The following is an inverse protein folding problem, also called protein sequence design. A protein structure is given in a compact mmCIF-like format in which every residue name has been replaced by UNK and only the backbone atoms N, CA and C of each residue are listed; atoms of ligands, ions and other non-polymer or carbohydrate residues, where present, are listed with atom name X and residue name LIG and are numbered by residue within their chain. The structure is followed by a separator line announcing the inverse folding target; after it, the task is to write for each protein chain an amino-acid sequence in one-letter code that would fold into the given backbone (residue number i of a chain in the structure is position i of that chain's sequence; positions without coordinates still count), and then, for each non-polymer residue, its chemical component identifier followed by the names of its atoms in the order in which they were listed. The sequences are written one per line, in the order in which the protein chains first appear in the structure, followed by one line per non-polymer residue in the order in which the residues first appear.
data_IF_264895887585
#
_entry.id   IF_264895887585
#
_cell.length_a   1.000
_cell.length_b   1.000
_cell.length_c   1.000
_cell.angle_alpha   90.00
_cell.angle_beta   90.00
_cell.angle_gamma   90.00
#
_symmetry.space_group_name_H-M   'P 1'
#
loop_
_entity.id
_entity.type
_entity.pdbx_description
1 polymer ?
#
# COMPACT_ATOMS: atom_id res chain seq x y z
N UNK A 1 -20.39 52.60 52.34
CA UNK A 1 -20.87 51.57 51.12
C UNK A 1 -19.60 50.88 50.80
N UNK A 2 -20.15 49.54 51.24
CA UNK A 2 -18.86 48.38 50.46
C UNK A 2 -17.40 48.06 50.73
N UNK A 3 -16.87 47.87 51.70
CA UNK A 3 -15.72 46.76 51.97
C UNK A 3 -15.54 45.97 50.41
N UNK A 4 -14.78 46.16 49.98
CA UNK A 4 -13.92 44.23 49.13
C UNK A 4 -12.54 44.60 49.30
N UNK A 5 -11.87 43.62 50.34
CA UNK A 5 -10.37 42.96 49.56
C UNK A 5 -10.78 41.90 48.89
N UNK A 6 -9.84 41.71 48.01
CA UNK A 6 -9.43 40.60 47.49
C UNK A 6 -8.06 40.08 46.70
N UNK A 7 -7.45 39.52 47.49
CA UNK A 7 -5.97 38.66 47.57
C UNK A 7 -6.30 38.19 46.38
N UNK A 8 -5.06 38.44 45.12
CA UNK A 8 -4.84 38.17 43.72
C UNK A 8 -3.72 37.04 44.27
N UNK A 9 -4.40 35.59 44.43
CA UNK A 9 -3.46 34.33 44.79
C UNK A 9 -2.85 33.92 43.32
N UNK A 10 -1.76 33.44 42.64
CA UNK A 10 -0.91 32.96 41.98
C UNK A 10 -2.01 31.25 40.87
N UNK A 11 -2.32 31.51 39.85
CA UNK A 11 -2.41 30.07 39.64
C UNK A 11 -1.55 29.88 37.92
N UNK A 12 -0.56 29.41 37.77
CA UNK A 12 0.56 29.18 36.94
C UNK A 12 -1.13 28.06 35.94
N UNK A 13 -0.24 28.60 34.53
CA UNK A 13 -1.12 28.27 33.32
C UNK A 13 0.14 27.36 32.78
N UNK A 14 0.30 25.86 33.06
CA UNK A 14 1.31 24.91 32.51
C UNK A 14 0.27 25.18 30.91
N UNK A 15 0.72 25.38 30.27
CA UNK A 15 -0.21 25.18 28.67
C UNK A 15 0.24 23.72 27.92
N UNK A 16 -0.50 23.09 27.88
CA UNK A 16 -0.28 21.74 27.63
C UNK A 16 -0.36 21.74 25.64
N UNK A 17 0.25 22.34 25.09
CA UNK A 17 0.81 22.38 23.69
C UNK A 17 -0.31 20.89 23.13
N UNK A 18 -1.55 21.36 22.92
CA UNK A 18 -2.43 20.99 21.62
C UNK A 18 -1.71 20.83 20.90
N UNK A 19 -1.12 19.87 20.12
CA UNK A 19 -0.63 19.97 18.80
C UNK A 19 -1.40 19.15 18.03
N UNK A 20 -2.46 19.42 18.04
CA UNK A 20 -3.48 18.92 16.88
C UNK A 20 -2.81 18.60 15.58
N UNK A 21 -2.04 17.62 15.35
CA UNK A 21 -1.29 17.08 13.62
C UNK A 21 -2.67 16.36 13.26
N UNK A 22 -3.62 17.63 12.44
CA UNK A 22 -4.60 16.70 11.90
C UNK A 22 -3.86 15.47 10.83
N UNK A 23 -4.31 14.76 11.50
CA UNK A 23 -3.67 12.94 10.91
C UNK A 23 -4.35 13.08 9.22
N UNK A 24 -3.92 13.28 8.07
CA UNK A 24 -4.71 13.17 7.12
C UNK A 24 -4.31 11.56 6.55
N UNK A 25 -6.27 11.03 6.72
CA UNK A 25 -6.44 9.80 6.73
C UNK A 25 -6.15 8.97 4.85
N UNK A 26 -5.72 9.93 4.43
CA UNK A 26 -4.94 9.58 2.60
C UNK A 26 -3.75 8.81 3.43
N UNK A 27 -3.02 9.15 4.17
CA UNK A 27 -1.88 8.97 4.76
C UNK A 27 -2.27 6.82 5.20
N UNK A 28 -3.43 6.76 5.71
CA UNK A 28 -3.73 5.07 5.96
C UNK A 28 -3.95 4.27 5.10
N UNK A 29 -4.28 5.52 4.00
CA UNK A 29 -4.98 4.46 2.55
C UNK A 29 -3.52 3.47 1.91
N UNK A 30 -3.91 2.55 2.10
CA UNK A 30 -2.48 1.50 1.10
C UNK A 30 -2.36 0.41 2.17
N UNK A 31 -1.57 -0.51 1.51
CA UNK A 31 -1.33 -2.22 2.29
C UNK A 31 -0.41 -1.92 3.47
N UNK A 32 -0.61 -2.36 4.40
CA UNK A 32 0.48 -2.79 5.83
C UNK A 32 0.43 -4.38 6.19
N UNK A 33 2.07 -4.48 6.47
CA UNK A 33 2.64 -5.73 6.79
C UNK A 33 2.47 -5.73 8.32
N UNK A 34 2.69 -6.56 9.13
CA UNK A 34 2.47 -6.47 10.38
C UNK A 34 4.23 -7.05 10.75
N UNK A 35 4.71 -5.88 11.49
CA UNK A 35 5.69 -6.17 11.71
C UNK A 35 5.81 -6.19 13.35
N UNK A 36 5.44 -5.95 14.33
CA UNK A 36 5.07 -6.36 15.53
C UNK A 36 3.76 -6.26 16.15
N UNK A 37 3.73 -7.11 17.45
CA UNK A 37 2.67 -7.27 18.20
C UNK A 37 2.93 -7.62 19.65
N UNK A 38 2.66 -6.79 20.43
CA UNK A 38 2.61 -7.30 22.19
C UNK A 38 1.10 -6.28 22.21
N UNK A 39 1.15 -7.53 23.71
CA UNK A 39 0.03 -7.33 24.68
C UNK A 39 0.73 -7.27 25.96
N UNK A 40 0.10 -6.63 26.96
CA UNK A 40 1.06 -6.77 28.69
C UNK A 40 2.26 -6.69 28.66
N UNK A 41 3.21 -5.95 27.50
CA UNK A 41 4.51 -6.22 27.58
C UNK A 41 5.31 -7.19 26.59
N UNK A 42 3.98 -7.91 26.40
CA UNK A 42 5.01 -9.50 25.56
C UNK A 42 4.69 -9.76 24.38
N UNK A 43 5.67 -10.20 23.24
CA UNK A 43 5.59 -10.28 22.00
C UNK A 43 5.01 -11.10 21.74
N UNK A 44 3.97 -11.22 20.93
CA UNK A 44 2.87 -12.03 20.68
C UNK A 44 3.10 -12.36 18.35
N UNK A 45 3.92 -11.92 18.04
CA UNK A 45 4.82 -12.21 16.71
C UNK A 45 5.25 -13.49 16.48
N UNK A 46 4.83 -14.07 15.84
CA UNK A 46 5.13 -16.03 15.44
C UNK A 46 5.11 -15.84 13.89
N UNK A 47 5.84 -17.06 13.28
CA UNK A 47 6.11 -17.07 12.07
C UNK A 47 4.67 -17.07 10.99
N UNK A 48 3.75 -17.16 11.20
CA UNK A 48 2.50 -17.47 11.00
C UNK A 48 1.52 -15.84 10.63
N UNK A 49 1.70 -15.10 11.45
CA UNK A 49 1.24 -13.57 11.80
C UNK A 49 2.25 -12.67 11.39
N UNK A 50 3.13 -12.80 11.19
CA UNK A 50 3.77 -11.94 10.53
C UNK A 50 3.85 -11.95 8.67
N UNK A 51 2.55 -12.70 8.16
CA UNK A 51 1.97 -12.50 7.14
C UNK A 51 0.92 -12.07 6.78
N UNK A 52 0.43 -11.05 8.18
CA UNK A 52 -0.58 -10.54 9.25
C UNK A 52 -0.82 -9.33 7.65
N UNK A 53 -1.52 -8.97 7.10
CA UNK A 53 -1.82 -8.02 6.22
C UNK A 53 -2.86 -7.36 6.27
N UNK A 54 -3.16 -5.34 6.06
CA UNK A 54 -4.51 -4.49 6.19
C UNK A 54 -4.25 -4.05 4.87
N UNK A 55 -5.17 -3.87 3.93
CA UNK A 55 -5.43 -2.97 3.03
C UNK A 55 -6.62 -2.03 3.94
N UNK A 56 -6.40 -0.94 3.67
CA UNK A 56 -7.27 0.07 3.87
C UNK A 56 -7.59 1.19 2.18
N UNK A 57 -8.92 1.17 2.18
CA UNK A 57 -9.29 2.05 0.47
C UNK A 57 -9.91 3.13 0.72
N UNK A 58 -9.62 3.69 0.26
CA UNK A 58 -10.46 5.06 -0.15
C UNK A 58 -11.61 5.69 -0.18
N UNK A 59 -12.30 4.32 0.00
CA UNK A 59 -14.24 3.97 -0.03
C UNK A 59 -14.41 4.18 1.69
N UNK A 60 -13.34 3.94 2.46
CA UNK A 60 -13.50 3.60 3.97
C UNK A 60 -13.73 2.11 3.95
N UNK A 61 -13.62 1.02 3.05
CA UNK A 61 -13.27 -0.07 3.43
C UNK A 61 -11.85 -0.56 3.73
N UNK A 62 -12.06 -1.82 4.55
CA UNK A 62 -10.80 -2.67 4.90
C UNK A 62 -11.04 -3.75 4.20
N UNK A 63 -9.79 -4.62 3.82
CA UNK A 63 -9.47 -6.03 4.41
C UNK A 63 -8.47 -6.62 4.89
N UNK A 64 -8.48 -7.36 5.37
CA UNK A 64 -7.31 -8.25 6.55
C UNK A 64 -7.33 -9.42 5.73
N UNK A 65 -5.78 -10.03 6.11
CA UNK A 65 -5.29 -11.44 5.79
C UNK A 65 -4.69 -11.75 7.12
N UNK A 66 -5.08 -12.87 7.73
CA UNK A 66 -4.73 -12.78 8.75
C UNK A 66 -4.10 -14.63 9.25
N UNK A 67 -3.32 -14.97 9.54
CA UNK A 67 -2.38 -16.50 9.61
C UNK A 67 -2.45 -16.38 10.87
N UNK A 68 -3.42 -17.76 11.43
CA UNK A 68 -3.09 -18.20 12.68
C UNK A 68 -2.14 -19.62 12.39
N UNK A 69 -1.56 -20.34 14.39
CA UNK A 69 -0.80 -20.79 14.11
C UNK A 69 -2.05 -22.42 13.72
N UNK A 70 -2.10 -23.10 13.01
CA UNK A 70 -2.79 -24.59 13.44
C UNK A 70 -1.89 -26.15 12.87
N UNK A 71 -1.26 -26.13 14.13
CA UNK A 71 -0.24 -26.89 14.59
C UNK A 71 0.73 -26.81 14.07
N UNK A 72 1.51 -27.22 12.83
CA UNK A 72 2.89 -27.16 12.40
C UNK A 72 2.61 -25.76 11.05
N UNK A 73 1.26 -25.98 10.39
CA UNK A 73 0.48 -25.03 9.22
C UNK A 73 0.17 -23.50 10.03
N UNK A 74 -0.01 -22.47 8.98
CA UNK A 74 -0.56 -21.52 8.76
C UNK A 74 -1.82 -21.74 8.14
N UNK A 75 -2.73 -21.27 9.35
CA UNK A 75 -4.86 -21.24 8.64
C UNK A 75 -4.68 -19.75 8.33
N UNK A 76 -5.19 -19.37 7.32
CA UNK A 76 -5.19 -18.35 6.68
C UNK A 76 -6.72 -18.19 6.93
N UNK A 77 -6.96 -16.82 7.29
CA UNK A 77 -7.79 -16.04 7.88
C UNK A 77 -8.09 -15.42 6.75
N UNK A 78 -9.58 -14.46 5.93
CA UNK A 78 -9.73 -13.14 5.49
C UNK A 78 -10.80 -12.95 6.15
N UNK A 79 -10.39 -11.28 6.43
CA UNK A 79 -11.28 -10.54 7.26
C UNK A 79 -11.69 -9.13 6.13
N UNK A 80 -12.62 -8.29 6.56
CA UNK A 80 -13.25 -6.95 5.49
C UNK A 80 -14.13 -6.61 6.93
N UNK A 81 -14.37 -4.99 6.23
CA UNK A 81 -15.12 -4.23 6.96
C UNK A 81 -15.28 -2.91 6.44
N UNK A 82 -15.49 -2.21 7.53
CA UNK A 82 -15.87 -0.88 6.94
C UNK A 82 -14.92 0.06 8.25
N UNK A 83 -14.20 1.04 7.94
CA UNK A 83 -13.28 2.04 8.90
C UNK A 83 -13.86 3.07 8.95
N UNK A 84 -13.74 3.71 9.93
CA UNK A 84 -14.04 5.83 10.35
C UNK A 84 -12.98 6.31 11.55
N UNK A 85 -12.91 7.08 11.49
CA UNK A 85 -11.92 7.86 12.24
C UNK A 85 -12.04 9.25 12.69
N UNK A 86 -12.00 9.60 14.22
CA UNK A 86 -12.11 10.96 15.38
C UNK A 86 -10.41 11.27 15.41
N UNK A 87 -9.79 12.20 15.30
CA UNK A 87 -8.87 12.33 15.67
C UNK A 87 -8.10 11.51 16.17
N UNK A 88 -7.42 11.10 17.08
CA UNK A 88 -6.49 10.14 16.69
C UNK A 88 -6.91 8.20 17.25
N UNK A 89 -8.20 8.46 17.13
CA UNK A 89 -9.14 7.43 16.84
C UNK A 89 -9.86 6.50 15.87
N UNK A 90 -9.14 5.56 15.46
CA UNK A 90 -10.08 4.52 14.73
C UNK A 90 -10.57 3.78 14.72
N UNK A 91 -11.96 3.61 14.47
CA UNK A 91 -12.82 2.33 14.92
C UNK A 91 -13.24 1.40 13.41
N UNK A 92 -13.02 0.61 13.48
CA UNK A 92 -13.44 -0.61 13.19
C UNK A 92 -14.95 -1.39 12.78
N UNK A 93 -15.28 -1.48 11.93
CA UNK A 93 -16.64 -2.77 12.07
C UNK A 93 -16.43 -4.09 11.26
N UNK A 94 -16.29 -5.22 11.92
CA UNK A 94 -16.25 -6.02 11.12
C UNK A 94 -17.65 -6.01 10.09
N UNK A 95 -17.24 -6.63 9.38
CA UNK A 95 -18.47 -6.82 8.03
C UNK A 95 -19.03 -8.20 7.64
N UNK A 96 -18.11 -9.34 8.77
CA UNK A 96 -19.40 -10.60 9.14
C UNK A 96 -20.10 -10.51 10.12
N UNK A 97 -19.58 -9.92 10.96
CA UNK A 97 -20.20 -9.97 12.66
C UNK A 97 -21.05 -8.83 12.79
N UNK A 98 -20.42 -7.37 12.59
CA UNK A 98 -20.69 -6.32 13.13
C UNK A 98 -20.18 -5.94 13.96
N UNK A 99 -19.22 -6.28 14.41
CA UNK A 99 -18.96 -6.01 16.16
C UNK A 99 -17.66 -4.48 15.68
N UNK A 100 -17.87 -3.77 16.47
CA UNK A 100 -17.36 -2.48 16.61
C UNK A 100 -15.71 -2.79 17.52
N UNK A 101 -15.08 -2.09 17.07
CA UNK A 101 -14.11 -2.26 17.75
C UNK A 101 -13.19 -0.42 17.60
N UNK A 102 -12.75 -0.35 18.48
CA UNK A 102 -11.90 1.18 18.72
C UNK A 102 -10.88 1.06 19.49
N UNK A 103 -9.94 1.72 18.77
CA UNK A 103 -8.60 2.04 19.22
C UNK A 103 -8.06 3.41 18.68
N UNK A 104 -6.72 3.53 19.17
CA UNK A 104 -5.89 4.62 19.11
C UNK A 104 -5.33 3.92 17.39
N UNK A 105 -4.59 4.74 16.98
CA UNK A 105 -3.58 5.53 16.00
C UNK A 105 -2.80 6.00 15.82
N UNK A 106 -1.61 6.06 15.53
CA UNK A 106 -0.64 6.91 14.61
C UNK A 106 0.50 6.91 13.64
N UNK A 107 0.11 7.48 12.96
CA UNK A 107 1.35 7.08 11.48
C UNK A 107 1.78 7.64 11.34
N UNK A 108 3.25 7.47 11.48
CA UNK A 108 4.14 8.06 11.04
C UNK A 108 5.44 7.51 9.86
N UNK A 109 5.34 8.25 9.42
CA UNK A 109 6.47 7.83 7.66
C UNK A 109 5.85 6.66 7.36
N UNK A 110 6.04 5.84 6.96
CA UNK A 110 5.56 4.46 7.02
C UNK A 110 5.65 3.72 7.84
N UNK A 111 5.38 3.94 8.64
CA UNK A 111 4.79 2.95 10.59
C UNK A 111 3.17 3.41 10.87
N UNK A 112 2.39 2.45 10.82
CA UNK A 112 0.98 2.56 11.40
C UNK A 112 1.55 2.07 12.82
N UNK A 113 1.12 2.55 13.99
CA UNK A 113 1.12 1.96 15.24
C UNK A 113 -0.96 1.99 15.54
N UNK A 114 -1.25 0.62 15.89
CA UNK A 114 -3.03 0.65 16.41
C UNK A 114 -2.43 0.15 17.58
N UNK A 115 -3.09 0.62 18.68
CA UNK A 115 -3.47 0.56 19.94
C UNK A 115 -4.67 0.10 20.82
N UNK A 116 -4.96 -0.52 21.77
CA UNK A 116 -6.11 -0.54 22.38
C UNK A 116 -5.78 -1.18 23.84
N UNK A 117 -6.07 -0.70 25.08
CA UNK A 117 -5.64 -1.46 25.98
C UNK A 117 -4.38 -1.39 26.13
N UNK A 118 -3.81 -2.77 26.42
CA UNK A 118 -2.72 -2.96 26.64
C UNK A 118 -1.83 -3.74 25.49
N UNK A 119 -2.77 -3.73 24.19
CA UNK A 119 -2.75 -4.66 23.07
C UNK A 119 -1.83 -3.26 21.90
N UNK A 120 -0.97 -3.49 21.87
CA UNK A 120 -0.38 -2.59 20.54
C UNK A 120 0.04 -3.23 19.52
N UNK A 121 -0.37 -2.99 17.95
CA UNK A 121 0.39 -4.00 16.93
C UNK A 121 0.89 -2.39 15.82
N UNK A 122 2.23 -2.88 15.14
CA UNK A 122 3.16 -2.18 14.34
C UNK A 122 2.85 -2.58 13.19
N UNK A 123 2.75 -1.77 12.00
CA UNK A 123 2.62 -2.14 10.78
C UNK A 123 3.55 -1.58 9.87
N UNK A 124 4.37 -1.73 9.11
CA UNK A 124 4.87 -1.45 7.73
C UNK A 124 4.08 -0.85 6.78
N UNK A 125 4.41 0.17 6.01
CA UNK A 125 3.09 0.46 4.94
C UNK A 125 3.76 -0.29 3.73
N UNK A 126 3.18 -1.56 2.79
CA UNK A 126 3.68 -2.23 1.69
C UNK A 126 3.55 -0.72 0.58
N UNK A 127 4.61 -0.33 0.50
CA UNK A 127 5.20 0.45 -0.82
C UNK A 127 5.15 -0.53 -1.54
N UNK A 128 4.28 0.10 -3.51
CA UNK A 128 4.33 -0.34 -4.33
C UNK A 128 5.59 0.11 -4.98
N UNK A 129 6.31 -1.03 -5.25
CA UNK A 129 7.84 -0.80 -5.77
C UNK A 129 7.71 -0.43 -7.55
N UNK A 130 6.23 -0.81 -7.72
CA UNK A 130 5.94 -0.52 -9.72
C UNK A 130 5.66 0.86 -9.86
N UNK A 131 5.49 1.27 -9.07
CA UNK A 131 5.03 2.96 -8.97
C UNK A 131 6.21 3.56 -9.42
N UNK A 132 6.07 5.08 -10.78
CA UNK A 132 6.81 4.88 -11.90
C UNK A 132 6.64 5.30 -13.15
N UNK A 133 7.49 5.57 -13.81
CA UNK A 133 7.15 5.48 -15.66
C UNK A 133 8.80 4.17 -15.74
N UNK A 134 8.70 3.79 -16.77
CA UNK A 134 9.40 2.60 -17.44
C UNK A 134 9.18 2.25 -18.76
N UNK A 135 10.35 2.43 -19.31
CA UNK A 135 10.29 2.55 -20.75
C UNK A 135 10.76 1.22 -21.08
N UNK A 136 9.81 0.83 -22.53
CA UNK A 136 10.85 -0.64 -22.58
C UNK A 136 11.95 -0.84 -23.24
N UNK A 137 12.53 -1.63 -22.61
CA UNK A 137 14.04 -2.09 -22.79
C UNK A 137 14.20 -3.35 -24.14
N UNK A 138 13.32 -4.16 -23.75
CA UNK A 138 13.06 -5.43 -24.62
C UNK A 138 12.26 -6.58 -24.15
N UNK A 139 12.50 -7.43 -24.64
CA UNK A 139 11.67 -8.74 -24.76
C UNK A 139 12.31 -9.55 -25.04
N UNK A 140 12.13 -11.27 -24.54
CA UNK A 140 12.86 -12.56 -24.97
C UNK A 140 11.26 -13.05 -24.93
N UNK A 141 11.07 -14.52 -25.89
CA UNK A 141 10.11 -15.20 -26.14
C UNK A 141 10.74 -16.34 -26.54
N UNK A 142 10.17 -17.60 -25.86
CA UNK A 142 11.27 -18.69 -26.34
C UNK A 142 12.67 -18.95 -26.06
N UNK A 143 13.28 -18.00 -25.51
CA UNK A 143 14.75 -17.74 -25.54
C UNK A 143 14.66 -16.21 -26.27
N UNK A 144 14.39 -16.32 -27.25
CA UNK A 144 15.14 -15.09 -28.79
C UNK A 144 14.52 -13.83 -28.31
N UNK A 145 15.37 -13.25 -28.28
CA UNK A 145 15.38 -11.55 -28.36
C UNK A 145 14.63 -11.24 -29.88
N UNK A 146 13.75 -10.39 -29.06
CA UNK A 146 12.28 -9.89 -30.11
C UNK A 146 12.89 -8.44 -30.36
N UNK A 147 13.21 -8.33 -31.52
CA UNK A 147 13.42 -7.04 -32.49
C UNK A 147 12.17 -5.85 -32.19
N UNK A 148 12.23 -4.82 -31.90
CA UNK A 148 11.25 -3.97 -32.11
C UNK A 148 11.82 -2.50 -32.64
N UNK A 149 11.11 -2.02 -33.35
CA UNK A 149 10.68 -0.81 -34.67
C UNK A 149 11.15 0.48 -33.81
N UNK A 150 11.44 1.43 -34.29
CA UNK A 150 12.53 2.42 -33.58
C UNK A 150 11.26 3.10 -33.06
N UNK A 151 9.92 2.82 -33.14
CA UNK A 151 9.00 4.02 -32.29
C UNK A 151 8.50 2.97 -31.21
N UNK A 152 8.44 1.20 -31.37
CA UNK A 152 7.82 0.67 -30.51
C UNK A 152 9.15 0.65 -29.06
N UNK A 153 10.20 1.25 -29.47
CA UNK A 153 11.15 1.18 -28.47
C UNK A 153 11.01 2.33 -27.64
N UNK A 154 10.40 3.54 -27.83
CA UNK A 154 9.71 4.13 -27.59
C UNK A 154 8.43 4.53 -26.19
N UNK A 155 7.82 3.37 -26.26
CA UNK A 155 6.76 2.38 -25.29
C UNK A 155 7.31 2.84 -24.16
N UNK A 156 6.45 3.03 -23.26
CA UNK A 156 6.35 3.23 -21.79
C UNK A 156 4.58 2.82 -20.87
N UNK A 157 5.36 2.04 -19.65
CA UNK A 157 4.25 2.23 -19.15
C UNK A 157 4.46 3.39 -17.48
N UNK A 158 3.11 3.59 -17.89
CA UNK A 158 3.13 4.86 -16.36
C UNK A 158 1.93 3.78 -15.07
N UNK A 159 2.85 3.48 -14.31
CA UNK A 159 1.94 2.74 -13.39
C UNK A 159 1.62 3.87 -11.65
N UNK A 160 0.46 3.82 -11.72
CA UNK A 160 0.01 4.46 -10.61
C UNK A 160 -0.86 3.59 -9.12
N UNK A 161 -1.11 4.21 -8.50
CA UNK A 161 -1.45 3.33 -7.11
C UNK A 161 -2.34 2.28 -7.66
N UNK A 162 -3.42 2.54 -8.50
CA UNK A 162 -4.35 1.62 -9.14
C UNK A 162 -4.51 1.12 -10.40
N UNK A 163 -3.86 1.89 -11.76
CA UNK A 163 -4.01 1.54 -12.92
C UNK A 163 -2.54 1.56 -13.10
N UNK A 164 -2.32 0.73 -14.85
CA UNK A 164 -1.35 0.94 -15.43
C UNK A 164 -1.54 1.37 -16.68
N UNK A 165 -0.61 2.54 -17.40
CA UNK A 165 -1.07 3.34 -18.51
C UNK A 165 0.10 2.59 -19.43
N UNK A 166 -0.90 1.91 -20.58
CA UNK A 166 0.38 1.73 -21.97
C UNK A 166 0.15 2.80 -22.57
N UNK A 167 1.44 3.22 -23.61
CA UNK A 167 1.62 4.77 -24.05
C UNK A 167 2.18 3.86 -24.98
N UNK A 168 1.82 4.13 -26.22
CA UNK A 168 2.70 3.98 -27.56
C UNK A 168 2.82 4.61 -28.79
N UNK A 169 3.40 4.09 -29.44
CA UNK A 169 4.12 5.51 -30.28
C UNK A 169 4.07 5.35 -31.65
N UNK A 170 3.72 5.89 -32.68
CA UNK A 170 3.74 6.13 -33.83
C UNK A 170 4.59 6.28 -34.64
N UNK A 171 4.98 6.39 -36.11
CA UNK A 171 5.73 6.93 -36.66
C UNK A 171 5.23 8.16 -37.78
N UNK A 172 5.41 9.36 -37.31
CA UNK A 172 5.15 10.90 -38.59
C UNK A 172 6.18 11.57 -38.54
N UNK A 173 6.18 10.78 -40.11
CA UNK A 173 7.90 10.95 -40.88
C UNK A 173 8.82 10.35 -40.20
N UNK A 174 10.21 11.33 -40.07
CA UNK A 174 10.83 10.81 -39.29
C UNK A 174 11.01 10.70 -37.34
N UNK A 175 10.07 11.28 -37.21
CA UNK A 175 9.69 11.32 -35.90
C UNK A 175 8.96 10.31 -35.16
N UNK A 176 8.93 10.08 -33.88
CA UNK A 176 7.75 9.25 -33.22
C UNK A 176 6.75 9.91 -32.28
N UNK A 177 5.40 9.73 -32.40
CA UNK A 177 4.47 10.51 -31.66
C UNK A 177 3.67 9.49 -30.85
N UNK A 178 3.49 10.04 -29.91
CA UNK A 178 2.66 9.39 -29.12
C UNK A 178 1.31 8.73 -29.69
N UNK A 179 0.76 7.67 -29.69
CA UNK A 179 -0.57 7.23 -30.42
C UNK A 179 -1.32 7.61 -29.94
N UNK A 180 -2.24 8.20 -29.03
CA UNK A 180 -3.23 8.63 -28.20
C UNK A 180 -4.64 7.50 -28.51
N UNK A 181 -4.62 7.17 -29.66
CA UNK A 181 -6.06 6.11 -30.12
C UNK A 181 -5.66 4.76 -29.27
N UNK A 182 -3.84 4.23 -29.06
CA UNK A 182 -3.88 3.19 -28.46
C UNK A 182 -3.41 3.33 -27.00
N UNK A 183 -3.85 4.17 -26.59
CA UNK A 183 -3.56 4.06 -25.01
C UNK A 183 -4.41 3.71 -24.02
N UNK A 184 -4.11 2.25 -23.10
CA UNK A 184 -4.64 1.86 -22.61
C UNK A 184 -4.72 1.63 -21.24
N UNK A 185 -5.65 1.86 -20.65
CA UNK A 185 -5.65 1.81 -19.21
C UNK A 185 -6.10 0.74 -18.34
N UNK A 186 -5.41 -0.07 -17.68
CA UNK A 186 -5.94 -1.06 -17.05
C UNK A 186 -5.75 -1.18 -15.21
N UNK A 187 -6.36 -1.40 -14.54
CA UNK A 187 -6.53 -1.68 -13.33
C UNK A 187 -5.52 -3.20 -12.68
N UNK A 188 -4.89 -2.77 -11.82
CA UNK A 188 -4.11 -4.01 -11.24
C UNK A 188 -4.27 -4.55 -9.76
N UNK A 189 -3.69 -5.72 -9.69
CA UNK A 189 -3.20 -5.77 -8.26
C UNK A 189 -1.61 -6.13 -7.80
N UNK A 190 -1.02 -6.10 -7.10
CA UNK A 190 0.07 -6.93 -6.83
C UNK A 190 0.38 -7.51 -5.89
N UNK A 191 1.27 -8.43 -5.73
CA UNK A 191 1.80 -8.90 -4.43
C UNK A 191 3.33 -8.48 -4.28
N UNK A 192 4.06 -9.01 -3.43
CA UNK A 192 5.73 -8.91 -3.42
C UNK A 192 6.49 -9.93 -4.85
N UNK A 193 5.61 -10.49 -5.86
CA UNK A 193 6.37 -10.97 -6.47
C UNK A 193 5.83 -11.57 -7.74
N UNK A 194 4.58 -11.25 -7.81
CA UNK A 194 3.15 -11.20 -8.84
C UNK A 194 2.60 -9.99 -8.82
N UNK A 195 2.06 -9.79 -10.13
CA UNK A 195 0.93 -8.82 -10.58
C UNK A 195 -0.32 -9.12 -11.76
N UNK A 196 -1.33 -9.04 -10.83
CA UNK A 196 -2.23 -9.30 -12.10
C UNK A 196 -2.73 -8.25 -12.63
N UNK A 197 -3.02 -7.49 -14.06
CA UNK A 197 -3.14 -6.74 -14.74
C UNK A 197 -4.56 -7.35 -15.56
N UNK A 198 -5.59 -7.02 -15.06
CA UNK A 198 -6.82 -7.30 -16.27
C UNK A 198 -6.86 -9.30 -15.33
N UNK A 199 -6.96 -9.74 -16.84
CA UNK A 199 -6.77 -11.38 -16.61
C UNK A 199 -5.69 -12.17 -16.59
N UNK A 200 -4.28 -11.02 -17.09
CA UNK A 200 -2.99 -11.90 -16.96
C UNK A 200 -2.05 -11.49 -16.01
N UNK A 201 -1.89 -12.14 -15.63
CA UNK A 201 -0.81 -12.22 -14.38
C UNK A 201 0.64 -13.35 -14.57
N UNK A 202 1.50 -11.74 -14.37
CA UNK A 202 2.85 -12.59 -14.26
C UNK A 202 3.55 -12.18 -12.87
N UNK A 203 4.83 -12.91 -13.20
CA UNK A 203 6.24 -12.58 -11.95
C UNK A 203 6.67 -11.35 -12.35
N UNK A 204 6.65 -10.58 -11.30
CA UNK A 204 7.87 -9.53 -11.24
C UNK A 204 9.20 -9.25 -10.50
N UNK A 205 10.06 -8.87 -11.10
CA UNK A 205 11.26 -8.45 -10.27
C UNK A 205 12.13 -6.99 -10.31
N UNK A 206 12.17 -6.42 -9.40
CA UNK A 206 13.05 -5.08 -9.52
C UNK A 206 13.76 -5.02 -8.91
N UNK A 207 15.29 -4.80 -9.84
CA UNK A 207 16.84 -4.64 -9.41
C UNK A 207 17.02 -3.23 -9.53
N UNK A 208 18.13 -2.71 -8.89
CA UNK A 208 17.84 -1.00 -9.21
C UNK A 208 16.78 -0.66 -9.95
N UNK A 209 16.66 0.39 -11.37
CA UNK A 209 15.70 0.84 -11.50
C UNK A 209 15.45 0.05 -13.13
N UNK A 210 15.61 -1.35 -13.25
CA UNK A 210 14.93 -2.49 -14.21
C UNK A 210 14.06 -3.47 -13.36
N UNK A 211 12.73 -2.99 -14.17
CA UNK A 211 11.42 -3.65 -13.84
C UNK A 211 11.90 -4.90 -14.91
N UNK A 212 11.61 -6.05 -14.05
CA UNK A 212 11.45 -7.64 -15.29
C UNK A 212 10.06 -7.92 -14.94
N UNK A 213 8.90 -8.25 -15.90
CA UNK A 213 7.91 -9.24 -16.31
C UNK A 213 8.35 -10.59 -16.59
N UNK A 214 7.72 -11.88 -16.03
CA UNK A 214 8.26 -13.07 -16.49
C UNK A 214 6.40 -13.99 -16.66
N UNK A 215 6.01 -14.49 -18.04
CA UNK A 215 5.18 -15.38 -17.76
C UNK A 215 5.15 -16.15 -16.98
N UNK A 216 4.36 -17.01 -16.06
CA UNK A 216 3.87 -17.94 -15.61
C UNK A 216 4.74 -19.49 -15.89
N UNK A 217 4.81 -19.26 -17.21
CA UNK A 217 5.28 -20.58 -18.17
C UNK A 217 6.78 -20.18 -18.28
N UNK A 218 6.99 -19.01 -17.70
CA UNK A 218 8.41 -18.97 -18.63
C UNK A 218 8.69 -18.54 -19.92
N UNK A 219 7.68 -18.42 -20.73
CA UNK A 219 8.24 -18.23 -21.85
C UNK A 219 8.37 -17.08 -22.58
N UNK A 220 7.57 -16.14 -21.62
CA UNK A 220 8.29 -14.66 -22.15
C UNK A 220 8.55 -13.60 -21.00
N UNK A 221 9.58 -12.87 -21.20
CA UNK A 221 10.14 -12.38 -20.74
C UNK A 221 10.37 -10.96 -21.02
N UNK A 222 9.45 -9.79 -20.48
CA UNK A 222 9.55 -7.96 -20.93
C UNK A 222 10.23 -7.49 -19.90
N UNK A 223 11.33 -6.67 -20.40
CA UNK A 223 12.12 -6.02 -19.74
C UNK A 223 11.90 -4.40 -19.55
N UNK A 224 11.81 -3.45 -18.55
CA UNK A 224 11.99 -2.10 -18.75
C UNK A 224 12.86 -1.35 -17.85
N UNK A 225 13.16 -0.06 -18.00
CA UNK A 225 14.11 0.61 -17.20
C UNK A 225 13.06 1.56 -16.96
N UNK A 226 13.68 2.44 -15.47
CA UNK A 226 12.56 2.99 -14.71
C UNK A 226 13.23 4.75 -15.75
N UNK A 227 12.49 5.80 -15.76
CA UNK A 227 12.59 6.98 -16.36
C UNK A 227 12.42 8.35 -15.37
#
# INVERSE_FOLDING_TARGET
MKRILVLVSCGKDDNPQKQDEKIDIKQLIGQWRLQSVTENGKNLLNDCNKQDTYVFKSDNTYTKMHYAVDGVNCRKEDGHGTFSFKGNLLTFINGKTGTEETGNFIIKENTLTLSSGSYTAVYEKIENPLIGKWKLQGEIINGEKIQFEKCEKEFFMNIEEKTITNNYFKVQGDNCVEDLNKKEVHNYTFTQTTITIGDYKVNYVIKDDVLTFQTLDETKTTTYTKQ
#
